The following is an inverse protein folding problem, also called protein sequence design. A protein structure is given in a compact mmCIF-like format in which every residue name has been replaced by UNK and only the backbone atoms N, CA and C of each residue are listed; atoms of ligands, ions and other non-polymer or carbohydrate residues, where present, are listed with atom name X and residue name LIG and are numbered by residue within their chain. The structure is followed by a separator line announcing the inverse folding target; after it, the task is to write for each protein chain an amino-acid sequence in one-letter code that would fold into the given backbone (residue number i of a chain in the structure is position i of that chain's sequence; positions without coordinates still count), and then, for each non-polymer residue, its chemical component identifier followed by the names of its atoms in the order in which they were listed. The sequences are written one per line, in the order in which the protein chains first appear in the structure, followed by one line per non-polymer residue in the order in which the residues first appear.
data_IF_534228681400
#
_entry.id   IF_534228681400
#
_cell.length_a   1.000
_cell.length_b   1.000
_cell.length_c   1.000
_cell.angle_alpha   90.00
_cell.angle_beta   90.00
_cell.angle_gamma   90.00
#
_symmetry.space_group_name_H-M   'P 1'
#
loop_
_entity.id
_entity.type
_entity.pdbx_description
1 polymer ?
#
# COMPACT_ATOMS: atom_id res chain seq x y z
N UNK A 1 6.79 30.44 17.50
CA UNK A 1 7.34 29.45 17.31
C UNK A 1 8.68 29.66 18.58
N UNK A 2 8.90 28.80 20.10
CA UNK A 2 9.85 29.40 20.97
C UNK A 2 10.79 28.37 20.68
N UNK A 3 12.11 29.28 20.11
CA UNK A 3 13.28 28.27 19.99
C UNK A 3 14.45 28.61 21.73
N UNK A 4 14.85 27.44 21.86
CA UNK A 4 15.52 27.52 23.32
C UNK A 4 16.93 26.51 23.25
N UNK A 5 18.03 27.27 23.41
CA UNK A 5 19.23 26.66 23.27
C UNK A 5 19.46 25.45 24.46
N UNK A 6 19.69 24.14 23.39
CA UNK A 6 20.46 23.03 24.89
C UNK A 6 21.61 23.96 25.02
N UNK A 7 22.22 23.59 26.64
CA UNK A 7 22.74 23.82 27.43
C UNK A 7 24.55 23.18 26.95
N UNK A 8 25.32 24.07 27.26
CA UNK A 8 26.71 22.79 26.88
C UNK A 8 26.69 21.69 27.21
N UNK A 9 26.05 21.28 28.24
CA UNK A 9 26.27 19.76 28.09
C UNK A 9 24.62 19.15 28.27
N UNK A 10 24.54 18.92 27.47
CA UNK A 10 23.13 18.30 27.88
C UNK A 10 22.85 16.87 28.32
N UNK A 11 21.91 16.90 29.28
CA UNK A 11 21.60 15.47 30.11
C UNK A 11 20.94 14.21 28.84
N UNK A 12 21.77 13.36 29.06
CA UNK A 12 20.86 12.16 28.05
C UNK A 12 19.27 11.95 28.02
N UNK A 13 19.02 12.48 29.12
CA UNK A 13 17.26 12.72 28.92
C UNK A 13 16.71 13.39 28.15
N UNK A 14 17.11 14.47 27.17
CA UNK A 14 17.09 14.66 25.84
C UNK A 14 16.98 14.38 25.05
N UNK A 15 17.81 12.95 24.92
CA UNK A 15 17.78 12.35 23.86
C UNK A 15 16.66 10.94 23.93
N UNK A 16 16.33 11.33 25.13
CA UNK A 16 15.82 9.56 25.33
C UNK A 16 13.84 10.16 24.85
N UNK A 17 13.71 8.85 23.95
CA UNK A 17 12.31 8.90 23.54
C UNK A 17 10.94 8.97 24.29
N UNK A 18 10.89 9.47 25.48
CA UNK A 18 9.99 9.98 26.13
C UNK A 18 9.55 11.39 25.28
N UNK A 19 8.29 11.42 25.18
CA UNK A 19 7.57 12.29 23.70
C UNK A 19 6.95 13.98 24.42
N UNK A 20 6.86 14.00 25.85
CA UNK A 20 6.46 14.88 26.68
C UNK A 20 7.28 15.21 27.51
N UNK A 21 8.28 16.21 27.05
CA UNK A 21 8.94 17.43 28.09
C UNK A 21 8.32 18.29 28.81
N UNK A 22 8.77 18.80 29.98
CA UNK A 22 8.14 20.29 30.50
C UNK A 22 9.13 20.82 30.74
N UNK A 23 8.81 22.31 30.62
CA UNK A 23 9.58 23.18 31.41
C UNK A 23 8.80 24.81 31.82
N UNK A 24 9.33 25.31 32.49
CA UNK A 24 8.53 26.59 33.55
C UNK A 24 9.07 27.69 33.32
N UNK A 25 8.48 28.63 33.21
CA UNK A 25 9.61 30.03 32.48
C UNK A 25 9.91 30.76 34.00
N UNK A 26 10.84 30.93 33.62
CA UNK A 26 11.43 31.53 35.37
C UNK A 26 11.39 33.35 35.42
N UNK A 27 12.08 33.60 36.16
CA UNK A 27 11.62 35.62 36.22
C UNK A 27 12.78 36.14 35.56
N UNK A 28 13.92 35.00 35.15
CA UNK A 28 15.16 35.75 34.51
C UNK A 28 14.84 35.51 32.84
N UNK A 29 13.71 35.10 32.68
CA UNK A 29 13.59 34.95 31.00
C UNK A 29 14.29 33.50 30.93
N UNK A 30 14.41 32.70 31.47
CA UNK A 30 14.89 31.48 31.38
C UNK A 30 14.00 30.35 31.37
N UNK A 31 13.74 29.06 30.70
CA UNK A 31 13.31 28.03 30.58
C UNK A 31 13.66 26.80 31.62
N UNK A 32 13.33 26.34 32.90
CA UNK A 32 14.01 25.37 34.07
C UNK A 32 13.35 24.24 33.72
N UNK A 33 13.82 23.48 33.69
CA UNK A 33 13.56 22.04 33.09
C UNK A 33 13.70 20.87 34.63
N UNK A 34 12.96 20.80 35.52
CA UNK A 34 13.05 20.26 36.21
C UNK A 34 13.85 18.60 36.18
N UNK A 35 13.00 18.05 35.45
CA UNK A 35 13.75 16.63 35.14
C UNK A 35 15.76 16.31 34.50
N UNK A 36 15.87 17.63 34.78
CA UNK A 36 17.23 17.50 34.29
C UNK A 36 18.16 18.34 34.87
N UNK A 37 17.10 19.40 35.56
CA UNK A 37 17.69 20.48 36.14
C UNK A 37 18.62 21.36 35.61
N UNK A 38 18.20 21.73 34.31
CA UNK A 38 18.44 22.40 32.93
C UNK A 38 18.05 23.63 33.12
N UNK A 39 18.42 25.10 32.91
CA UNK A 39 18.12 26.30 32.27
C UNK A 39 18.11 26.31 31.11
N UNK A 40 17.32 26.45 30.17
CA UNK A 40 17.35 26.83 28.71
C UNK A 40 17.41 28.09 28.76
N UNK A 41 17.85 28.15 27.69
CA UNK A 41 18.23 30.09 26.96
C UNK A 41 17.46 30.10 25.57
N UNK A 42 16.81 31.28 26.01
CA UNK A 42 16.02 31.88 24.51
C UNK A 42 16.93 31.82 23.81
N UNK A 43 16.55 31.46 22.20
CA UNK A 43 17.01 31.64 20.99
C UNK A 43 16.47 32.73 20.44
N UNK A 44 15.08 32.50 19.96
CA UNK A 44 13.90 32.92 19.17
C UNK A 44 12.42 32.88 19.86
N UNK A 45 11.27 34.02 19.41
CA UNK A 45 10.30 33.65 20.10
C UNK A 45 10.30 34.90 21.69
N UNK A 46 8.69 34.37 21.86
CA UNK A 46 8.29 35.36 23.17
C UNK A 46 8.42 34.52 24.34
N UNK A 47 8.61 34.36 24.99
CA UNK A 47 8.73 33.62 26.45
C UNK A 47 7.22 33.80 27.04
N UNK A 48 6.09 33.11 27.27
CA UNK A 48 5.20 33.58 28.07
C UNK A 48 5.43 34.22 29.52
N UNK A 49 4.34 34.74 30.52
CA UNK A 49 4.47 34.91 31.48
C UNK A 49 5.52 33.73 32.54
N UNK A 50 6.06 34.51 33.81
CA UNK A 50 6.41 33.59 34.72
C UNK A 50 5.56 32.74 35.03
N UNK A 51 5.83 31.48 35.11
CA UNK A 51 4.88 30.57 35.85
C UNK A 51 4.69 29.72 34.94
N UNK A 52 4.20 30.02 33.43
CA UNK A 52 3.65 29.64 32.57
C UNK A 52 4.58 28.00 32.21
N UNK A 53 3.47 27.21 32.15
CA UNK A 53 4.05 25.21 31.64
C UNK A 53 4.15 25.33 29.82
N UNK A 54 5.48 25.19 29.41
CA UNK A 54 5.92 24.70 27.90
C UNK A 54 6.25 23.23 28.28
N UNK A 55 5.65 22.90 26.89
CA UNK A 55 6.12 21.75 26.30
C UNK A 55 7.11 21.74 24.93
N UNK A 56 8.39 20.61 25.79
CA UNK A 56 9.52 20.80 25.38
C UNK A 56 9.63 19.34 24.05
N UNK A 57 10.01 19.80 23.15
CA UNK A 57 10.15 19.16 21.73
C UNK A 57 11.86 19.57 21.02
N UNK A 58 12.41 18.45 21.43
CA UNK A 58 13.95 18.49 21.25
C UNK A 58 14.25 18.14 19.43
N UNK A 59 14.76 19.03 19.12
CA UNK A 59 15.49 18.96 17.86
C UNK A 59 16.91 18.41 17.65
N UNK A 60 17.12 18.60 16.15
CA UNK A 60 18.82 18.27 16.54
C UNK A 60 19.62 18.86 16.84
N UNK A 61 19.20 20.57 16.98
CA UNK A 61 20.45 21.65 16.93
C UNK A 61 19.97 22.76 18.51
N UNK A 62 17.96 22.62 18.54
CA UNK A 62 17.65 23.55 19.38
C UNK A 62 16.38 22.59 19.96
N UNK A 63 15.73 22.97 20.99
CA UNK A 63 14.76 23.05 22.02
C UNK A 63 13.61 24.19 21.91
N UNK A 64 12.42 23.45 20.83
CA UNK A 64 11.35 24.01 20.23
C UNK A 64 10.67 24.11 21.25
N UNK A 65 10.00 25.08 22.27
CA UNK A 65 8.96 25.28 22.79
C UNK A 65 7.69 25.59 22.61
N UNK A 66 6.35 24.85 23.11
CA UNK A 66 5.14 25.82 22.35
C UNK A 66 3.97 25.79 24.13
N UNK A 67 3.30 26.40 24.15
CA UNK A 67 2.53 26.16 25.36
C UNK A 67 1.65 25.35 24.96
N UNK A 68 0.50 24.70 26.02
CA UNK A 68 -0.33 24.05 25.85
C UNK A 68 -1.31 23.96 25.15
N UNK A 69 -1.78 25.68 24.59
CA UNK A 69 -2.99 25.87 23.96
C UNK A 69 -2.78 25.83 22.09
N UNK A 70 -1.18 25.99 22.17
CA UNK A 70 -0.26 25.83 20.83
C UNK A 70 -0.04 24.19 20.33
N UNK A 71 -0.07 23.36 21.49
CA UNK A 71 0.24 22.04 21.32
C UNK A 71 -0.68 21.11 21.00
N UNK A 72 -1.87 21.46 22.02
CA UNK A 72 -2.99 20.98 21.27
C UNK A 72 -3.60 21.90 20.28
N UNK A 73 -3.58 22.94 19.45
CA UNK A 73 -3.95 23.47 18.57
C UNK A 73 -3.03 22.55 17.06
N UNK A 74 -1.69 22.47 17.63
CA UNK A 74 -1.11 21.38 16.70
C UNK A 74 -1.31 19.21 16.47
N UNK A 75 -2.00 19.28 17.73
CA UNK A 75 -2.52 17.96 17.70
C UNK A 75 -3.54 17.88 17.12
N UNK A 76 -4.54 18.68 17.23
CA UNK A 76 -5.90 18.57 16.27
C UNK A 76 -5.54 18.75 15.08
N UNK A 77 -4.50 19.70 14.11
CA UNK A 77 -4.61 19.92 12.89
C UNK A 77 -4.05 19.05 12.39
N UNK A 78 -2.97 18.09 13.32
CA UNK A 78 -1.99 16.92 12.59
C UNK A 78 -3.77 15.72 12.66
N UNK A 79 -4.39 15.55 13.47
CA UNK A 79 -4.76 14.39 13.49
C UNK A 79 -6.29 14.78 12.22
N UNK A 80 -6.43 15.87 11.90
CA UNK A 80 -7.32 16.79 10.88
C UNK A 80 -6.87 16.03 9.48
N UNK A 81 -5.16 16.68 9.53
CA UNK A 81 -4.04 16.42 8.12
C UNK A 81 -4.09 14.79 7.97
N UNK A 82 -4.12 14.26 9.01
CA UNK A 82 -4.02 12.59 8.57
C UNK A 82 -5.44 11.79 8.41
N UNK A 83 -6.78 12.21 8.74
CA UNK A 83 -7.63 12.20 8.54
C UNK A 83 -7.86 12.50 6.74
N UNK A 84 -7.72 13.67 6.80
CA UNK A 84 -7.82 14.14 4.91
C UNK A 84 -7.31 13.37 4.61
N UNK A 85 -5.56 13.31 4.63
CA UNK A 85 -4.57 12.07 3.97
C UNK A 85 -5.48 10.62 3.54
N UNK A 86 -5.91 10.11 4.63
CA UNK A 86 -6.70 8.67 4.58
C UNK A 86 -7.32 8.93 4.02
N UNK A 87 -8.67 9.81 3.92
CA UNK A 87 -9.95 9.82 3.20
C UNK A 87 -9.00 9.74 1.63
N UNK A 88 -7.74 10.93 1.56
CA UNK A 88 -7.62 11.20 -0.14
C UNK A 88 -6.70 9.63 -0.86
N UNK A 89 -5.94 9.04 0.13
CA UNK A 89 -5.01 7.63 -0.03
C UNK A 89 -6.53 6.70 -0.28
N UNK A 90 -7.66 6.98 0.05
CA UNK A 90 -9.03 6.03 0.03
C UNK A 90 -9.47 6.28 -1.00
N UNK A 91 -9.58 7.39 -1.38
CA UNK A 91 -10.44 7.93 -2.77
C UNK A 91 -9.48 7.55 -4.03
N UNK A 92 -7.96 7.85 -3.81
CA UNK A 92 -7.31 7.44 -5.01
C UNK A 92 -6.93 6.01 -5.03
N UNK A 93 -7.03 5.37 -4.42
CA UNK A 93 -7.11 3.73 -4.12
C UNK A 93 -8.23 3.19 -5.09
N UNK A 94 -9.63 3.67 -4.50
CA UNK A 94 -10.95 3.37 -5.30
C UNK A 94 -11.18 3.54 -6.85
N UNK A 95 -10.27 4.84 -7.18
CA UNK A 95 -10.07 5.20 -8.28
C UNK A 95 -9.43 4.24 -9.24
N UNK A 96 -8.23 3.99 -9.00
CA UNK A 96 -7.15 3.38 -9.15
C UNK A 96 -8.01 1.20 -9.30
N UNK A 97 -8.66 1.54 -8.58
CA UNK A 97 -9.22 -0.24 -8.48
C UNK A 97 -10.42 -0.04 -9.44
N UNK A 98 -11.09 0.76 -9.41
CA UNK A 98 -12.28 1.40 -10.59
C UNK A 98 -11.79 1.05 -12.10
N UNK A 99 -10.34 1.95 -12.45
CA UNK A 99 -9.87 1.74 -13.10
C UNK A 99 -9.66 0.33 -14.15
N UNK A 100 -8.72 -0.29 -12.86
CA UNK A 100 -7.78 -1.25 -12.85
C UNK A 100 -9.22 -2.62 -13.73
N UNK A 101 -10.09 -2.61 -12.76
CA UNK A 101 -11.95 -3.52 -13.30
C UNK A 101 -11.84 -3.05 -14.36
N UNK A 102 -12.29 -1.85 -15.44
CA UNK A 102 -12.73 -1.17 -16.08
C UNK A 102 -11.70 -1.73 -17.39
N UNK A 103 -10.34 -1.79 -17.05
CA UNK A 103 -9.65 -2.18 -18.10
C UNK A 103 -9.67 -3.79 -18.16
N UNK A 104 -9.25 -4.11 -17.14
CA UNK A 104 -9.32 -5.68 -17.60
C UNK A 104 -10.56 -6.01 -17.96
N UNK A 105 -11.73 -5.48 -18.08
CA UNK A 105 -13.49 -5.86 -18.60
C UNK A 105 -13.14 -5.96 -20.13
N UNK A 106 -12.50 -4.72 -20.30
CA UNK A 106 -12.82 -4.24 -21.71
C UNK A 106 -11.98 -5.14 -22.23
N UNK A 107 -10.39 -5.38 -21.77
CA UNK A 107 -9.93 -6.38 -22.57
C UNK A 107 -10.46 -7.65 -22.80
N UNK A 108 -10.92 -7.85 -21.71
CA UNK A 108 -11.23 -9.55 -21.13
C UNK A 108 -12.51 -9.80 -22.46
N UNK A 109 -13.23 -8.79 -22.63
CA UNK A 109 -14.46 -8.88 -23.45
C UNK A 109 -14.08 -9.42 -24.81
N UNK A 110 -13.01 -8.87 -25.44
CA UNK A 110 -12.23 -9.82 -26.27
C UNK A 110 -11.47 -10.75 -26.77
N UNK A 111 -11.68 -11.46 -25.65
CA UNK A 111 -11.29 -12.87 -25.59
C UNK A 111 -12.56 -13.49 -25.80
N UNK A 112 -13.17 -14.42 -26.67
CA UNK A 112 -14.03 -14.99 -26.91
C UNK A 112 -14.30 -16.41 -26.84
N UNK A 113 -13.36 -16.70 -26.12
CA UNK A 113 -13.50 -18.16 -25.55
C UNK A 113 -14.65 -18.68 -25.37
N UNK A 114 -14.89 -20.21 -26.18
CA UNK A 114 -16.32 -20.97 -26.44
C UNK A 114 -16.27 -21.77 -24.83
N UNK A 115 -15.71 -21.71 -23.70
CA UNK A 115 -15.59 -22.65 -22.49
C UNK A 115 -15.56 -21.13 -21.46
N UNK A 116 -15.93 -21.86 -20.09
CA UNK A 116 -16.11 -21.34 -18.83
C UNK A 116 -14.60 -21.40 -18.53
N UNK A 117 -14.25 -20.06 -18.05
CA UNK A 117 -12.98 -19.83 -17.64
C UNK A 117 -12.75 -18.30 -16.55
N UNK A 118 -11.74 -18.31 -16.19
CA UNK A 118 -11.14 -17.53 -15.28
C UNK A 118 -9.46 -16.78 -14.98
N UNK A 119 -9.45 -15.71 -14.65
CA UNK A 119 -7.90 -15.52 -14.61
C UNK A 119 -6.93 -16.23 -13.77
N UNK A 120 -5.94 -16.91 -13.97
CA UNK A 120 -4.97 -17.33 -12.76
C UNK A 120 -3.31 -17.10 -12.75
N UNK A 121 -2.89 -17.58 -12.27
CA UNK A 121 -1.27 -16.91 -12.73
C UNK A 121 -0.26 -18.46 -12.12
N UNK A 122 0.68 -17.85 -12.88
CA UNK A 122 1.86 -19.36 -12.27
C UNK A 122 2.79 -18.50 -11.43
N UNK A 123 2.60 -19.04 -10.34
CA UNK A 123 3.30 -18.97 -9.18
C UNK A 123 4.92 -18.89 -9.68
N UNK A 124 6.22 -18.43 -10.04
CA UNK A 124 7.29 -18.46 -10.45
C UNK A 124 7.99 -19.01 -9.20
N UNK A 125 8.60 -20.20 -8.63
CA UNK A 125 9.23 -20.56 -7.04
C UNK A 125 10.70 -19.56 -7.63
N UNK A 126 11.39 -18.87 -8.14
CA UNK A 126 12.20 -17.47 -7.80
C UNK A 126 11.35 -16.07 -7.44
N UNK A 127 10.07 -16.07 -6.98
CA UNK A 127 9.33 -15.08 -6.70
C UNK A 127 9.04 -14.68 -5.55
N UNK A 128 10.04 -15.66 -4.81
CA UNK A 128 10.54 -16.02 -3.39
C UNK A 128 11.90 -14.98 -2.74
N UNK A 129 12.33 -14.42 -4.00
CA UNK A 129 13.55 -13.69 -3.65
C UNK A 129 13.53 -12.55 -2.73
N UNK A 130 14.61 -11.83 -2.50
CA UNK A 130 14.47 -10.70 -1.39
C UNK A 130 13.91 -9.25 -1.97
N UNK A 131 13.49 -9.17 -3.31
CA UNK A 131 12.68 -7.89 -4.23
C UNK A 131 11.39 -8.56 -3.90
N UNK A 132 11.01 -9.63 -3.47
CA UNK A 132 9.27 -9.77 -3.52
C UNK A 132 8.13 -10.06 -2.39
N UNK A 133 7.25 -9.88 -2.26
CA UNK A 133 6.00 -9.53 -1.44
C UNK A 133 5.83 -10.48 -0.84
N UNK A 134 6.89 -11.77 -0.69
CA UNK A 134 6.95 -13.04 -0.39
C UNK A 134 5.21 -13.57 -0.83
N UNK A 135 4.77 -13.35 -1.31
CA UNK A 135 3.56 -14.12 -2.09
C UNK A 135 3.73 -14.32 -3.45
N UNK A 136 4.99 -15.11 -3.95
CA UNK A 136 5.07 -15.11 -5.51
C UNK A 136 4.58 -14.42 -6.30
N UNK A 137 3.86 -13.31 -6.22
CA UNK A 137 3.56 -12.49 -7.32
C UNK A 137 4.94 -10.85 -6.92
N UNK A 138 5.09 -10.57 -8.18
CA UNK A 138 5.84 -9.50 -9.10
C UNK A 138 5.12 -8.71 -9.82
N UNK A 139 5.95 -7.18 -9.95
CA UNK A 139 5.13 -6.58 -11.11
C UNK A 139 5.71 -7.45 -12.79
N UNK A 140 6.75 -8.48 -13.08
CA UNK A 140 6.54 -9.12 -14.28
C UNK A 140 5.63 -10.33 -14.04
N UNK A 141 4.67 -10.76 -12.85
CA UNK A 141 3.64 -12.03 -12.93
C UNK A 141 2.59 -11.71 -14.58
N UNK A 142 2.65 -12.97 -15.41
CA UNK A 142 2.05 -13.05 -16.01
C UNK A 142 0.76 -13.44 -15.78
N UNK A 143 -0.78 -13.03 -16.17
CA UNK A 143 -2.25 -13.32 -16.17
C UNK A 143 -2.36 -14.29 -17.10
N UNK A 144 -2.83 -15.40 -16.72
CA UNK A 144 -3.13 -16.34 -17.76
C UNK A 144 -4.66 -16.77 -18.05
N UNK A 145 -5.00 -17.07 -19.00
CA UNK A 145 -6.62 -17.57 -18.84
C UNK A 145 -6.53 -19.12 -18.43
N UNK A 146 -7.40 -19.24 -17.13
CA UNK A 146 -7.72 -20.80 -16.54
C UNK A 146 -8.93 -21.18 -17.26
N UNK A 147 -8.49 -22.34 -17.82
CA UNK A 147 -10.23 -23.40 -17.68
C UNK A 147 -10.76 -23.79 -16.81
N UNK A 148 -12.28 -23.48 -16.84
CA UNK A 148 -12.76 -24.28 -16.03
C UNK A 148 -13.74 -25.32 -16.37
N UNK A 149 -13.43 -25.78 -17.68
CA UNK A 149 -13.79 -26.81 -18.20
C UNK A 149 -13.18 -27.35 -19.23
N UNK A 150 -13.19 -28.61 -19.86
CA UNK A 150 -12.70 -29.16 -21.10
C UNK A 150 -12.83 -28.04 -22.14
N UNK A 151 -11.56 -28.15 -23.22
CA UNK A 151 -12.64 -27.65 -24.04
C UNK A 151 -11.51 -28.48 -25.43
N UNK A 152 -12.06 -29.13 -26.76
CA UNK A 152 -11.39 -29.28 -27.56
C UNK A 152 -11.85 -28.88 -28.85
N UNK A 153 -10.75 -27.98 -29.84
CA UNK A 153 -11.06 -27.47 -30.61
C UNK A 153 -10.20 -27.68 -31.86
N UNK A 154 -10.59 -29.26 -32.74
CA UNK A 154 -9.01 -29.18 -33.44
C UNK A 154 -7.91 -30.04 -32.82
N UNK A 155 -6.91 -29.29 -33.01
CA UNK A 155 -5.86 -30.01 -32.22
C UNK A 155 -5.49 -29.21 -31.00
N UNK A 156 -5.93 -28.25 -30.17
CA UNK A 156 -6.20 -27.50 -29.13
C UNK A 156 -7.10 -28.42 -28.37
N UNK A 157 -6.35 -29.39 -27.93
CA UNK A 157 -6.97 -30.16 -26.24
C UNK A 157 -6.49 -29.63 -25.01
N UNK A 158 -7.13 -29.42 -23.90
CA UNK A 158 -6.78 -28.26 -22.69
C UNK A 158 -8.14 -29.37 -22.03
N UNK A 159 -7.56 -29.61 -20.66
CA UNK A 159 -8.39 -30.05 -19.41
C UNK A 159 -9.09 -29.21 -18.89
N UNK A 160 -10.29 -29.16 -18.05
CA UNK A 160 -10.66 -28.14 -16.64
C UNK A 160 -9.37 -28.30 -15.77
N UNK A 161 -8.73 -26.91 -15.33
CA UNK A 161 -7.76 -26.72 -14.33
C UNK A 161 -6.77 -26.40 -15.71
N UNK A 162 -6.43 -26.63 -16.26
CA UNK A 162 -5.42 -26.26 -17.48
C UNK A 162 -5.35 -24.68 -17.77
N UNK A 163 -4.12 -23.98 -18.03
CA UNK A 163 -3.73 -22.51 -18.88
C UNK A 163 -4.23 -23.06 -19.98
N UNK A 164 -5.00 -22.19 -21.09
CA UNK A 164 -5.09 -21.93 -21.90
C UNK A 164 -3.80 -22.10 -23.00
N UNK A 165 -2.85 -21.18 -22.24
CA UNK A 165 -1.39 -21.33 -23.06
C UNK A 165 -0.85 -22.73 -23.00
N UNK A 166 -1.08 -23.41 -21.96
CA UNK A 166 -0.06 -24.67 -21.87
C UNK A 166 -0.78 -25.90 -21.27
N UNK A 167 -0.77 -27.03 -21.62
CA UNK A 167 -1.54 -28.32 -21.16
C UNK A 167 -0.48 -28.52 -19.85
N UNK A 168 -0.77 -29.14 -19.11
CA UNK A 168 -0.21 -29.61 -17.69
C UNK A 168 1.10 -30.74 -17.91
N UNK A 169 0.57 -31.46 -19.40
CA UNK A 169 1.41 -32.08 -19.98
C UNK A 169 3.12 -31.74 -20.24
N UNK A 170 3.69 -30.88 -19.42
CA UNK A 170 5.10 -30.36 -19.64
C UNK A 170 5.46 -29.88 -18.47
N UNK A 171 6.90 -29.34 -18.13
CA UNK A 171 8.06 -29.12 -17.81
C UNK A 171 7.71 -28.00 -16.96
N UNK A 172 6.47 -27.13 -17.65
CA UNK A 172 5.95 -25.91 -17.39
C UNK A 172 4.73 -25.84 -16.39
N UNK A 173 3.81 -27.33 -16.50
CA UNK A 173 2.70 -27.26 -15.96
C UNK A 173 2.42 -27.65 -14.88
N UNK A 174 3.13 -28.24 -13.53
CA UNK A 174 2.38 -28.97 -12.42
C UNK A 174 2.70 -28.21 -10.88
N UNK A 175 3.81 -27.03 -10.80
CA UNK A 175 3.36 -27.00 -9.23
C UNK A 175 3.05 -24.84 -9.40
N UNK A 176 1.90 -25.20 -9.88
CA UNK A 176 0.84 -23.96 -9.40
C UNK A 176 -0.07 -24.24 -8.28
N UNK A 177 -0.03 -23.63 -6.97
CA UNK A 177 -0.72 -23.64 -6.14
C UNK A 177 -1.85 -22.90 -6.24
N UNK A 178 -2.80 -23.42 -5.97
CA UNK A 178 -3.81 -22.37 -6.47
C UNK A 178 -4.21 -21.70 -7.52
N UNK A 179 -4.25 -21.45 -8.70
CA UNK A 179 -3.93 -21.28 -9.87
C UNK A 179 -4.75 -19.54 -10.24
N UNK A 180 -6.18 -20.11 -9.50
CA UNK A 180 -7.43 -19.19 -9.51
C UNK A 180 -6.89 -17.89 -9.11
N UNK A 181 -7.04 -16.69 -9.61
CA UNK A 181 -6.90 -15.15 -9.05
C UNK A 181 -7.91 -14.69 -9.40
N UNK A 182 -8.77 -13.62 -8.43
CA UNK A 182 -9.52 -12.78 -8.85
C UNK A 182 -8.64 -11.31 -7.91
N UNK A 183 -8.68 -10.56 -8.47
CA UNK A 183 -8.73 -9.05 -7.54
C UNK A 183 -9.46 -9.12 -6.42
N UNK A 184 -9.57 -8.66 -5.45
CA UNK A 184 -10.65 -8.26 -4.27
C UNK A 184 -10.34 -6.40 -4.45
N UNK A 185 -11.07 -6.05 -5.58
CA UNK A 185 -10.78 -4.85 -5.55
C UNK A 185 -12.28 -4.26 -4.42
N UNK A 186 -12.47 -2.71 -4.58
CA UNK A 186 -13.13 -1.94 -3.30
C UNK A 186 -15.24 -2.09 -3.73
N UNK A 187 -14.62 -3.14 -5.02
CA UNK A 187 -16.12 -2.90 -6.09
C UNK A 187 -16.51 -4.78 -5.56
N UNK A 188 -16.03 -5.33 -5.22
CA UNK A 188 -15.94 -6.77 -5.07
C UNK A 188 -15.14 -7.13 -6.00
N UNK A 189 -15.00 -8.92 -6.15
CA UNK A 189 -14.12 -9.72 -6.88
C UNK A 189 -14.30 -8.99 -8.21
N UNK A 190 -13.22 -9.04 -8.91
CA UNK A 190 -13.24 -9.19 -10.31
C UNK A 190 -11.95 -10.25 -11.08
N UNK A 191 -12.46 -10.43 -12.62
CA UNK A 191 -11.14 -11.05 -13.26
C UNK A 191 -10.31 -10.82 -13.44
N UNK A 192 -8.74 -10.74 -13.44
CA UNK A 192 -7.77 -9.63 -13.85
C UNK A 192 -7.60 -10.05 -15.17
N UNK A 193 -6.90 -8.22 -15.76
CA UNK A 193 -6.56 -8.50 -16.95
C UNK A 193 -5.69 -9.65 -17.74
N UNK A 194 -6.40 -10.37 -18.69
CA UNK A 194 -5.44 -11.51 -19.15
C UNK A 194 -4.04 -10.53 -19.90
N UNK A 195 -3.24 -10.71 -19.07
CA UNK A 195 -1.45 -10.45 -19.97
C UNK A 195 -0.71 -11.53 -21.17
N UNK A 196 -0.66 -12.42 -20.51
CA UNK A 196 0.25 -13.86 -20.95
C UNK A 196 -0.51 -13.73 -22.78
N UNK A 197 1.01 -13.18 -23.35
CA UNK A 197 0.76 -13.32 -25.08
C UNK A 197 0.56 -14.54 -25.70
N UNK A 198 0.70 -15.41 -25.31
CA UNK A 198 0.62 -16.62 -25.59
C UNK A 198 -1.41 -16.84 -25.39
N UNK A 199 -1.55 -16.90 -24.20
CA UNK A 199 -3.08 -16.98 -23.89
C UNK A 199 -4.01 -16.06 -25.20
N UNK A 200 -3.60 -14.54 -25.04
CA UNK A 200 -4.03 -14.02 -26.24
C UNK A 200 -3.99 -14.47 -27.54
N UNK A 201 -2.65 -14.47 -28.00
CA UNK A 201 -2.65 -15.14 -28.95
C UNK A 201 -3.72 -17.04 -29.68
N UNK A 202 -3.63 -17.41 -28.64
CA UNK A 202 -4.85 -18.89 -28.95
C UNK A 202 -6.10 -18.27 -29.00
N UNK A 203 -6.39 -17.13 -27.86
CA UNK A 203 -7.82 -16.79 -28.05
C UNK A 203 -8.12 -16.00 -29.27
N UNK A 204 -7.54 -15.71 -29.96
CA UNK A 204 -7.90 -15.35 -31.76
C UNK A 204 -8.38 -16.06 -32.49
N UNK A 205 -8.29 -17.46 -32.18
CA UNK A 205 -8.89 -18.96 -32.91
C UNK A 205 -10.33 -18.20 -32.80
N UNK A 206 -11.02 -17.65 -32.00
CA UNK A 206 -12.38 -17.68 -31.85
C UNK A 206 -12.97 -15.79 -31.70
N UNK A 207 -13.30 -16.06 -33.24
CA UNK A 207 -13.75 -14.71 -33.60
C UNK A 207 -15.51 -14.15 -33.01
N UNK A 208 -15.79 -15.46 -32.90
CA UNK A 208 -17.61 -15.56 -33.10
C UNK A 208 -18.07 -14.69 -31.73
N UNK A 209 -18.63 -13.73 -31.21
CA UNK A 209 -19.19 -12.85 -30.50
C UNK A 209 -19.96 -13.91 -29.63
N UNK A 210 -20.99 -14.36 -30.51
CA UNK A 210 -22.42 -15.28 -29.88
C UNK A 210 -21.83 -16.30 -28.98
N UNK A 211 -20.78 -16.97 -29.31
CA UNK A 211 -20.47 -17.77 -28.73
C UNK A 211 -19.67 -17.62 -27.49
N UNK A 212 -19.24 -16.52 -27.18
CA UNK A 212 -18.32 -15.73 -26.25
C UNK A 212 -18.85 -16.49 -24.73
N UNK A 213 -18.24 -17.11 -24.17
CA UNK A 213 -18.92 -17.15 -22.33
C UNK A 213 -17.82 -16.45 -21.63
N UNK A 214 -18.59 -15.31 -21.01
CA UNK A 214 -17.86 -14.20 -20.60
C UNK A 214 -16.91 -14.83 -18.84
N UNK A 215 -15.72 -14.31 -18.46
CA UNK A 215 -14.94 -14.33 -17.48
C UNK A 215 -16.28 -14.51 -16.34
N UNK A 216 -15.78 -15.76 -15.58
CA UNK A 216 -16.21 -15.82 -14.42
C UNK A 216 -15.37 -15.75 -12.91
N UNK A 217 -15.72 -15.17 -11.95
CA UNK A 217 -14.83 -14.86 -10.67
C UNK A 217 -15.06 -16.22 -9.67
N UNK A 218 -14.07 -16.97 -9.70
CA UNK A 218 -14.17 -18.35 -8.88
C UNK A 218 -13.48 -17.85 -7.82
N UNK A 219 -14.01 -18.50 -6.51
CA UNK A 219 -13.82 -18.52 -5.09
C UNK A 219 -12.08 -19.32 -5.09
#
# INVERSE_FOLDING_TARGET
MIVLKYPPYPSPFWFRGEKDKTGVVTEVGTVYVEATKDNLLLVEGTLPPVGATLFLTPDRFDIKAETEIDSRARREEQARQRLTRQEEERQQKAALDMKLMQQAQERNARLYLPVRWTSGFKSVISGLTENSSGNGINRRTVIHVLLLEDIRDGRLVRNEGDFLCTAAGGSNGKLWVNPATHSDGEYGPYVCEITCKQCIKAALRWQDKNKAVPPECVP
#
